data_IF_371786882805
#
_entry.id   IF_371786882805
#
_cell.length_a   1.000
_cell.length_b   1.000
_cell.length_c   1.000
_cell.angle_alpha   90.00
_cell.angle_beta   90.00
_cell.angle_gamma   90.00
#
_symmetry.space_group_name_H-M   'P 1'
#
loop_
_entity.id
_entity.type
_entity.pdbx_description
1 polymer ?
#
# COMPACT_ATOMS: atom_id res chain seq x y z
N UNK A 1 -21.07 25.39 39.85
CA UNK A 1 -21.26 26.76 38.79
C UNK A 1 -19.63 27.30 38.78
N UNK A 2 -18.73 27.12 37.36
CA UNK A 2 -19.84 27.63 36.62
C UNK A 2 -18.95 27.21 34.80
N UNK A 3 -19.89 27.19 34.06
CA UNK A 3 -19.13 26.15 32.65
C UNK A 3 -18.83 27.29 31.71
N UNK A 4 -17.64 26.70 31.15
CA UNK A 4 -17.22 27.72 29.80
C UNK A 4 -17.84 27.08 28.39
N UNK A 5 -18.83 27.96 28.23
CA UNK A 5 -19.22 27.58 26.83
C UNK A 5 -18.26 27.88 25.62
N UNK A 6 -17.53 26.95 24.86
CA UNK A 6 -17.01 26.98 23.48
C UNK A 6 -17.47 27.10 22.60
N UNK A 7 -17.28 29.02 22.03
CA UNK A 7 -18.05 29.67 20.74
C UNK A 7 -17.95 28.41 19.60
N UNK A 8 -18.55 28.40 19.03
CA UNK A 8 -19.04 28.00 17.86
C UNK A 8 -19.38 29.02 16.79
N UNK A 9 -17.70 28.97 16.43
CA UNK A 9 -17.79 30.02 15.04
C UNK A 9 -17.96 29.03 13.44
N UNK A 10 -18.95 28.95 12.98
CA UNK A 10 -19.61 27.86 11.77
C UNK A 10 -17.99 29.09 11.09
N UNK A 11 -17.50 28.27 10.38
CA UNK A 11 -16.62 29.14 9.11
C UNK A 11 -17.64 28.81 7.97
N UNK A 12 -17.97 29.55 7.54
CA UNK A 12 -18.36 30.24 6.08
C UNK A 12 -18.03 29.59 4.96
N UNK A 13 -17.60 28.19 4.15
CA UNK A 13 -17.07 28.33 2.75
C UNK A 13 -18.05 29.37 1.48
N UNK A 14 -17.31 30.00 1.29
CA UNK A 14 -17.62 30.60 -0.01
C UNK A 14 -17.73 29.88 -1.08
N UNK A 15 -18.68 30.11 -1.77
CA UNK A 15 -18.94 29.02 -3.26
C UNK A 15 -17.97 30.04 -4.25
N UNK A 16 -16.93 29.76 -4.98
CA UNK A 16 -16.56 29.44 -5.51
C UNK A 16 -16.72 29.18 -6.71
N UNK A 17 -16.71 30.11 -8.11
CA UNK A 17 -17.33 30.31 -9.17
C UNK A 17 -17.51 28.53 -9.99
N UNK A 18 -18.67 27.85 -10.45
CA UNK A 18 -18.46 27.01 -11.76
C UNK A 18 -17.62 26.96 -12.89
N UNK A 19 -16.75 26.14 -13.08
CA UNK A 19 -16.55 26.18 -14.49
C UNK A 19 -15.90 24.90 -14.42
N UNK A 20 -16.76 23.63 -14.64
CA UNK A 20 -16.29 22.60 -15.31
C UNK A 20 -17.29 21.32 -14.83
N UNK A 21 -18.24 21.51 -15.65
CA UNK A 21 -19.44 20.73 -15.48
C UNK A 21 -18.96 19.36 -15.60
N UNK A 22 -18.49 18.40 -14.85
CA UNK A 22 -18.30 17.51 -14.53
C UNK A 22 -20.15 16.38 -14.69
N UNK A 23 -20.81 15.54 -15.20
CA UNK A 23 -22.44 15.45 -15.13
C UNK A 23 -22.26 14.45 -14.03
N UNK A 24 -23.48 15.26 -12.82
CA UNK A 24 -23.63 15.26 -11.49
C UNK A 24 -23.93 13.25 -11.58
N UNK A 25 -24.27 12.64 -13.00
CA UNK A 25 -24.42 11.27 -13.15
C UNK A 25 -23.01 10.89 -13.25
N UNK A 26 -22.26 11.54 -13.22
CA UNK A 26 -20.05 11.16 -13.25
C UNK A 26 -19.73 10.87 -11.81
N UNK A 27 -20.39 12.00 -11.00
CA UNK A 27 -20.38 12.33 -9.78
C UNK A 27 -21.17 10.67 -8.95
N UNK A 28 -22.27 10.52 -9.30
CA UNK A 28 -22.85 9.44 -8.73
C UNK A 28 -22.51 8.14 -8.67
N UNK A 29 -22.04 8.06 -10.13
CA UNK A 29 -21.69 6.86 -10.57
C UNK A 29 -20.02 6.71 -9.61
N UNK A 30 -19.19 7.55 -10.00
CA UNK A 30 -17.95 7.46 -9.02
C UNK A 30 -18.26 6.98 -7.20
N UNK A 31 -19.28 7.80 -6.66
CA UNK A 31 -19.71 7.49 -5.49
C UNK A 31 -20.49 5.80 -4.94
N UNK A 32 -21.28 5.46 -5.87
CA UNK A 32 -21.26 4.29 -6.52
C UNK A 32 -20.74 2.86 -6.33
N UNK A 33 -19.33 3.67 -7.11
CA UNK A 33 -18.52 2.51 -7.48
C UNK A 33 -17.72 2.56 -6.29
N UNK A 34 -17.23 3.23 -5.61
CA UNK A 34 -16.70 3.60 -4.69
C UNK A 34 -17.29 2.98 -3.12
N UNK A 35 -18.80 2.85 -2.85
CA UNK A 35 -19.10 1.84 -2.06
C UNK A 35 -19.48 0.79 -3.00
N UNK A 36 -19.48 0.33 -3.65
CA UNK A 36 -19.15 -1.07 -4.16
C UNK A 36 -17.72 -1.77 -3.65
N UNK A 37 -16.84 -0.82 -3.94
CA UNK A 37 -15.44 -1.40 -3.42
C UNK A 37 -15.61 -1.38 -1.83
N UNK A 38 -15.83 -0.66 -1.26
CA UNK A 38 -15.88 -0.54 0.21
C UNK A 38 -16.41 -1.75 0.88
N UNK A 39 -17.40 -2.52 0.12
CA UNK A 39 -17.61 -3.37 0.75
C UNK A 39 -17.73 -4.67 0.15
N UNK A 40 -16.53 -4.63 -0.88
CA UNK A 40 -16.02 -6.23 -1.26
C UNK A 40 -14.87 -6.79 0.17
N UNK A 41 -14.78 -7.96 -0.16
CA UNK A 41 -14.47 -9.05 0.58
C UNK A 41 -12.71 -8.47 1.09
N UNK A 42 -12.67 -8.15 2.54
CA UNK A 42 -11.17 -7.93 2.99
C UNK A 42 -10.64 -8.61 2.54
N UNK A 43 -9.73 -8.57 1.54
CA UNK A 43 -8.07 -9.14 1.60
C UNK A 43 -7.47 -8.53 2.73
N UNK A 44 -6.50 -9.40 3.19
CA UNK A 44 -5.18 -8.76 4.16
C UNK A 44 -4.95 -10.01 4.85
N UNK A 45 -5.38 -11.43 5.34
CA UNK A 45 -4.98 -12.51 5.87
C UNK A 45 -3.73 -13.59 5.26
N UNK A 46 -2.63 -13.17 6.10
CA UNK A 46 -1.41 -13.93 5.79
C UNK A 46 -1.64 -15.71 5.92
N UNK A 47 -1.49 -15.92 4.53
CA UNK A 47 -1.68 -17.32 3.74
C UNK A 47 -0.43 -17.86 3.70
N UNK A 48 0.39 -18.68 4.19
CA UNK A 48 1.23 -19.48 3.49
C UNK A 48 0.71 -20.87 2.62
N UNK A 49 1.49 -21.11 1.77
CA UNK A 49 1.01 -22.50 0.81
C UNK A 49 1.07 -23.64 1.67
N UNK A 50 0.41 -24.31 1.41
CA UNK A 50 0.41 -26.10 2.00
C UNK A 50 1.28 -27.17 1.45
N UNK A 51 1.80 -26.34 0.22
CA UNK A 51 2.80 -27.34 -0.77
C UNK A 51 4.27 -27.87 0.02
N UNK A 52 4.19 -28.87 -0.15
CA UNK A 52 6.12 -29.09 0.54
C UNK A 52 7.16 -28.60 0.24
N UNK A 53 7.08 -27.87 -1.39
CA UNK A 53 8.10 -26.97 -1.64
C UNK A 53 7.69 -26.33 -1.67
N UNK A 54 6.66 -25.14 -1.68
CA UNK A 54 6.49 -23.84 -1.20
C UNK A 54 7.00 -23.32 0.19
N UNK A 55 6.64 -24.45 1.47
CA UNK A 55 7.41 -24.47 2.72
C UNK A 55 8.22 -24.35 2.74
N UNK A 56 9.31 -25.45 1.91
CA UNK A 56 11.00 -25.49 2.07
C UNK A 56 11.44 -23.46 1.66
N UNK A 57 10.55 -23.25 0.45
CA UNK A 57 11.20 -21.91 -0.06
C UNK A 57 10.61 -20.97 0.61
N UNK A 58 9.79 -21.04 1.15
CA UNK A 58 9.53 -19.96 2.33
C UNK A 58 10.16 -20.03 3.93
N UNK A 59 10.96 -21.16 3.95
CA UNK A 59 11.68 -21.27 5.30
C UNK A 59 13.15 -21.07 4.50
N UNK A 60 13.39 -21.01 3.45
CA UNK A 60 14.51 -20.42 3.32
C UNK A 60 14.48 -19.21 2.74
N UNK A 61 14.09 -18.37 2.33
CA UNK A 61 13.79 -17.43 1.74
C UNK A 61 13.49 -16.14 2.92
N UNK A 62 14.42 -15.12 2.96
CA UNK A 62 14.66 -13.87 3.51
C UNK A 62 15.06 -12.58 2.60
N UNK A 63 13.93 -11.98 3.10
CA UNK A 63 13.88 -10.36 2.95
C UNK A 63 15.44 -9.58 3.87
N UNK A 64 16.10 -8.94 3.00
CA UNK A 64 17.55 -8.63 3.75
C UNK A 64 17.45 -7.31 4.59
N UNK A 65 16.81 -6.33 3.40
CA UNK A 65 16.31 -5.20 3.65
C UNK A 65 15.53 -4.35 2.36
N UNK A 66 14.72 -3.75 2.61
CA UNK A 66 14.05 -2.87 1.28
C UNK A 66 14.03 -1.32 1.27
N UNK A 67 14.45 -0.87 0.45
CA UNK A 67 14.64 0.83 0.56
C UNK A 67 13.49 1.43 -0.70
N UNK A 68 12.87 2.44 -0.38
CA UNK A 68 12.31 3.47 -1.67
C UNK A 68 12.90 4.63 -1.55
N UNK A 69 12.64 5.28 -3.02
CA UNK A 69 13.32 6.14 -3.12
C UNK A 69 12.28 7.01 -3.69
N UNK A 70 12.75 8.59 -4.37
CA UNK A 70 11.92 8.76 -5.25
C UNK A 70 12.68 8.63 -6.18
N UNK A 71 12.12 8.71 -7.52
CA UNK A 71 12.76 8.09 -8.80
C UNK A 71 13.47 9.22 -9.92
N UNK A 72 12.81 10.39 -9.73
CA UNK A 72 13.32 11.69 -9.91
C UNK A 72 14.59 11.83 -9.94
N UNK A 73 15.10 11.92 -8.52
CA UNK A 73 16.07 12.48 -8.13
C UNK A 73 16.75 11.37 -6.99
N UNK A 74 16.58 10.50 -6.77
CA UNK A 74 16.96 9.28 -5.87
C UNK A 74 17.43 9.54 -4.25
N UNK A 75 16.29 10.23 -3.84
CA UNK A 75 16.25 11.15 -2.97
C UNK A 75 16.06 9.65 -1.52
N UNK A 76 16.33 9.75 -0.29
CA UNK A 76 16.07 8.11 0.33
C UNK A 76 14.56 8.63 1.01
N UNK A 77 13.67 8.03 0.92
CA UNK A 77 12.35 8.11 1.22
C UNK A 77 11.72 7.33 2.85
N UNK A 78 12.40 6.31 2.81
CA UNK A 78 12.12 5.14 4.01
C UNK A 78 12.97 4.00 3.20
N UNK A 79 13.53 3.21 4.67
CA UNK A 79 14.38 2.30 4.55
C UNK A 79 13.96 1.11 5.64
N UNK A 80 13.94 -0.09 5.38
CA UNK A 80 13.74 -1.26 6.41
C UNK A 80 14.62 -2.36 6.75
N UNK A 81 15.80 -2.79 6.96
CA UNK A 81 16.47 -3.85 7.32
C UNK A 81 15.66 -5.10 8.14
N UNK A 82 14.26 -4.84 8.92
CA UNK A 82 13.92 -5.24 9.84
C UNK A 82 12.70 -6.56 9.38
N UNK A 83 13.74 -7.11 8.19
CA UNK A 83 12.41 -8.29 7.53
C UNK A 83 12.78 -10.11 8.46
N UNK A 84 12.05 -10.21 9.87
CA UNK A 84 12.21 -11.61 10.43
C UNK A 84 11.55 -12.54 10.31
N UNK A 85 11.25 -13.62 10.75
CA UNK A 85 10.40 -14.92 10.59
C UNK A 85 9.19 -14.62 10.79
N UNK A 86 8.75 -13.82 11.56
CA UNK A 86 7.47 -13.19 11.86
C UNK A 86 6.84 -12.46 10.41
N UNK A 87 7.00 -12.43 8.96
CA UNK A 87 6.63 -11.82 8.15
C UNK A 87 5.29 -12.25 7.69
N UNK A 88 5.41 -13.87 7.60
CA UNK A 88 5.29 -14.78 7.03
C UNK A 88 3.86 -15.24 8.22
N UNK A 89 3.43 -14.13 9.40
CA UNK A 89 2.84 -14.80 10.37
C UNK A 89 1.92 -13.89 11.11
N UNK A 90 2.76 -12.13 11.13
CA UNK A 90 2.15 -11.39 11.69
C UNK A 90 2.28 -9.83 10.32
N UNK A 91 1.11 -9.35 10.57
CA UNK A 91 1.01 -7.56 9.92
C UNK A 91 2.35 -7.19 10.37
N UNK A 92 3.27 -6.08 9.65
CA UNK A 92 4.01 -5.63 9.59
C UNK A 92 3.63 -4.04 9.53
N UNK A 93 4.00 -3.32 10.51
CA UNK A 93 3.55 -1.57 10.15
C UNK A 93 4.77 -0.98 10.06
N UNK A 94 4.73 -0.50 8.84
CA UNK A 94 5.35 0.70 8.43
C UNK A 94 5.43 1.94 8.79
N UNK A 95 6.12 2.56 8.82
CA UNK A 95 5.81 4.57 9.08
C UNK A 95 7.01 5.09 7.71
N UNK A 96 5.98 5.51 6.87
CA UNK A 96 6.36 6.62 5.88
C UNK A 96 6.14 7.40 5.88
N UNK A 97 7.52 8.59 5.36
CA UNK A 97 6.84 10.02 5.79
C UNK A 97 6.13 10.42 4.50
N UNK A 98 5.32 10.88 4.74
CA UNK A 98 4.02 12.01 4.13
C UNK A 98 4.80 12.45 2.53
N UNK A 99 5.91 12.86 2.49
CA UNK A 99 6.47 13.27 1.67
C UNK A 99 6.61 12.79 0.05
N UNK A 100 6.49 11.19 0.39
CA UNK A 100 6.66 9.96 -0.53
C UNK A 100 5.21 9.76 -1.28
N UNK A 101 3.70 10.90 -1.06
CA UNK A 101 3.01 10.87 -1.65
C UNK A 101 2.99 11.83 -2.73
N UNK A 102 4.11 12.72 -2.90
CA UNK A 102 4.48 14.39 -3.80
C UNK A 102 5.18 13.49 -4.49
N UNK A 103 6.18 12.31 -4.56
CA UNK A 103 6.67 11.96 -5.44
C UNK A 103 6.07 11.17 -6.86
N UNK A 104 6.31 11.72 -7.84
CA UNK A 104 5.74 11.56 -9.25
C UNK A 104 5.76 10.23 -9.22
N UNK A 105 6.88 9.44 -9.04
CA UNK A 105 6.68 8.03 -8.81
C UNK A 105 8.11 7.39 -7.99
N UNK A 106 7.88 6.25 -7.22
CA UNK A 106 8.48 5.79 -6.67
C UNK A 106 9.34 4.20 -6.68
N UNK A 107 11.00 4.94 -6.91
CA UNK A 107 11.63 3.61 -7.00
C UNK A 107 11.65 2.73 -5.56
N UNK A 108 11.62 1.23 -5.74
CA UNK A 108 11.63 0.38 -4.87
C UNK A 108 13.19 -0.30 -4.96
N UNK A 109 13.65 -0.88 -4.06
CA UNK A 109 14.50 -1.61 -4.18
C UNK A 109 14.14 -2.87 -2.86
N UNK A 110 14.55 -4.11 -3.12
CA UNK A 110 14.55 -5.33 -2.46
C UNK A 110 15.43 -6.19 -2.30
N UNK A 111 16.18 -6.57 -1.15
CA UNK A 111 17.44 -7.13 -0.93
C UNK A 111 16.58 -8.64 -0.55
N UNK A 112 17.25 -9.87 -1.16
CA UNK A 112 16.61 -10.72 -0.36
C UNK A 112 17.43 -12.28 -0.48
N UNK A 113 17.60 -12.74 0.13
CA UNK A 113 18.25 -14.42 -0.11
C UNK A 113 17.24 -15.40 -0.20
N UNK A 114 17.31 -16.51 -0.79
CA UNK A 114 16.89 -18.12 -0.97
C UNK A 114 17.85 -19.09 -1.07
N UNK A 115 17.62 -20.06 0.20
CA UNK A 115 18.49 -21.14 0.15
C UNK A 115 18.05 -22.13 -0.98
N UNK A 116 16.42 -22.07 -1.46
CA UNK A 116 15.68 -22.85 -2.99
C UNK A 116 15.85 -22.16 -3.90
N UNK A 117 16.45 -22.71 -4.74
CA UNK A 117 16.21 -22.38 -6.54
C UNK A 117 14.68 -21.97 -6.63
N UNK A 118 14.34 -20.91 -7.52
CA UNK A 118 13.51 -20.53 -8.20
C UNK A 118 12.79 -20.17 -9.28
N UNK A 119 12.04 -20.95 -9.97
CA UNK A 119 11.87 -20.36 -10.92
C UNK A 119 10.28 -19.40 -11.89
N UNK A 120 11.09 -18.66 -12.32
CA UNK A 120 9.96 -17.43 -12.60
C UNK A 120 9.22 -16.70 -11.18
N UNK A 121 9.84 -16.35 -10.10
CA UNK A 121 9.93 -16.16 -9.08
C UNK A 121 9.39 -14.85 -9.34
N UNK A 122 7.73 -14.28 -8.87
CA UNK A 122 7.37 -13.15 -9.40
C UNK A 122 6.71 -12.71 -7.82
N UNK A 123 6.54 -11.35 -7.64
CA UNK A 123 6.26 -10.46 -6.61
C UNK A 123 4.49 -10.02 -6.74
N UNK A 124 3.55 -10.31 -6.37
CA UNK A 124 2.45 -9.53 -6.93
C UNK A 124 2.14 -8.78 -5.79
N UNK A 125 1.63 -7.26 -5.80
CA UNK A 125 1.44 -6.19 -4.49
C UNK A 125 0.29 -5.82 -4.86
N UNK A 126 -0.72 -5.78 -4.14
CA UNK A 126 -1.79 -4.93 -3.73
C UNK A 126 -1.35 -3.62 -3.23
N UNK A 127 -2.14 -2.59 -3.28
CA UNK A 127 -2.25 -1.68 -2.17
C UNK A 127 -3.94 -1.42 -2.04
N UNK A 128 -3.97 -1.58 -1.02
CA UNK A 128 -5.29 -1.32 -0.17
C UNK A 128 -5.83 0.34 0.24
N UNK A 129 -6.50 1.23 0.29
CA UNK A 129 -6.92 2.35 1.09
C UNK A 129 -8.87 2.45 0.91
N UNK A 130 -8.59 1.99 2.80
CA UNK A 130 -10.09 1.90 3.23
C UNK A 130 -10.95 0.08 2.70
N UNK A 131 -10.18 -0.80 2.56
CA UNK A 131 -10.62 -2.21 1.81
C UNK A 131 -10.75 -1.90 0.51
N UNK A 132 -10.95 -0.66 -0.44
CA UNK A 132 -10.90 -0.75 -1.43
C UNK A 132 -9.45 -0.56 -2.67
N UNK A 133 -8.87 -1.96 -3.14
CA UNK A 133 -7.73 -1.98 -4.15
C UNK A 133 -7.61 -0.81 -5.18
N UNK A 134 -6.32 -0.10 -4.23
CA UNK A 134 -6.03 1.54 -5.34
C UNK A 134 -5.23 1.18 -6.35
N UNK A 135 -4.11 0.05 -6.82
CA UNK A 135 -3.22 -0.17 -7.21
C UNK A 135 -2.57 -1.75 -7.25
N UNK A 136 -2.41 -2.32 -8.02
CA UNK A 136 -1.53 -3.90 -8.38
C UNK A 136 -0.57 -3.74 -9.07
N UNK A 137 0.77 -4.29 -8.46
CA UNK A 137 2.30 -4.06 -9.41
C UNK A 137 2.49 -5.70 -9.32
N UNK A 138 3.49 -5.79 -10.26
CA UNK A 138 3.82 -6.91 -10.81
C UNK A 138 5.13 -6.99 -11.08
N UNK A 139 5.77 -7.60 -10.24
CA UNK A 139 7.60 -7.46 -11.10
C UNK A 139 7.92 -8.82 -10.79
N UNK A 140 8.05 -9.63 -12.07
CA UNK A 140 8.80 -10.95 -12.19
C UNK A 140 10.84 -11.05 -12.27
N UNK A 141 10.98 -11.73 -11.62
CA UNK A 141 12.18 -12.27 -11.02
C UNK A 141 12.53 -13.28 -11.95
N UNK A 142 13.53 -13.08 -12.75
CA UNK A 142 13.76 -14.95 -13.58
C UNK A 142 14.06 -15.84 -13.00
N UNK A 143 14.87 -16.05 -12.64
CA UNK A 143 16.00 -17.10 -12.43
C UNK A 143 16.39 -16.45 -10.83
N UNK A 144 16.46 -16.93 -9.51
CA UNK A 144 16.65 -17.08 -8.14
C UNK A 144 17.55 -18.13 -7.83
#
# INVERSE_FOLDING_TARGET
MESKDYDDRSVDYKSGSKDEAGSSEEEDEVEREFKRLMNAPQEGEIKVSTDPQARLIAEGFRINWMNMRDANNGDMMWESGEWGETMWKKEIKARIPADILSCSAVSREINFSSVQAMNAFKLEQRIFYQGVCIEECLVRVFYV
#
